data_IF_597689014440
#
_entry.id   IF_597689014440
#
_cell.length_a   1.000
_cell.length_b   1.000
_cell.length_c   1.000
_cell.angle_alpha   90.00
_cell.angle_beta   90.00
_cell.angle_gamma   90.00
#
_symmetry.space_group_name_H-M   'P 1'
#
loop_
_entity.id
_entity.type
_entity.pdbx_description
1 polymer ?
#
# COMPACT_ATOMS: atom_id res chain seq x y z
N UNK A 1 -4.88 -14.99 -7.92
CA UNK A 1 -4.54 -13.72 -8.87
C UNK A 1 -4.36 -12.22 -7.75
N UNK A 2 -3.50 -11.95 -8.31
CA UNK A 2 -2.80 -10.30 -7.47
C UNK A 2 -3.76 -9.13 -8.12
N UNK A 3 -4.35 -8.81 -7.36
CA UNK A 3 -5.26 -7.52 -7.35
C UNK A 3 -4.73 -6.34 -7.65
N UNK A 4 -4.47 -5.73 -8.77
CA UNK A 4 -3.91 -4.67 -9.47
C UNK A 4 -4.17 -3.27 -9.45
N UNK A 5 -4.28 -2.22 -9.59
CA UNK A 5 -4.28 -0.52 -9.91
C UNK A 5 -5.42 -1.14 -10.90
N UNK A 6 -5.10 -1.71 -12.08
CA UNK A 6 -6.12 -2.01 -13.08
C UNK A 6 -7.17 -2.53 -12.84
N UNK A 7 -7.44 -3.52 -11.72
CA UNK A 7 -8.53 -4.33 -11.39
C UNK A 7 -9.70 -3.04 -10.28
N UNK A 8 -9.04 -2.32 -9.51
CA UNK A 8 -9.33 -1.19 -8.84
C UNK A 8 -10.02 -0.75 -9.49
N UNK A 9 -9.41 -0.05 -10.63
CA UNK A 9 -10.24 1.30 -11.41
C UNK A 9 -11.06 0.11 -12.16
N UNK A 10 -11.09 -0.99 -12.87
CA UNK A 10 -12.17 -1.53 -13.24
C UNK A 10 -13.65 -2.00 -12.09
N UNK A 11 -12.91 -1.56 -11.28
CA UNK A 11 -14.28 -2.35 -10.23
C UNK A 11 -15.07 -1.34 -9.92
N UNK A 12 -14.49 0.44 -9.85
CA UNK A 12 -15.04 1.59 -9.48
C UNK A 12 -16.84 1.25 -10.26
N UNK A 13 -17.49 1.00 -9.12
CA UNK A 13 -19.03 1.28 -9.14
C UNK A 13 -19.71 0.20 -9.46
N UNK A 14 -18.86 -0.96 -9.02
CA UNK A 14 -19.48 -2.57 -9.29
C UNK A 14 -19.55 -3.24 -8.14
N UNK A 15 -19.09 -2.60 -6.79
CA UNK A 15 -19.11 -3.13 -5.57
C UNK A 15 -18.45 -2.41 -4.25
N UNK A 16 -18.36 -2.82 -3.24
CA UNK A 16 -17.58 -2.27 -1.84
C UNK A 16 -16.31 -3.39 -2.12
N UNK A 17 -15.03 -2.64 -1.93
CA UNK A 17 -13.77 -3.54 -1.78
C UNK A 17 -13.70 -3.42 -0.10
N UNK A 18 -12.76 -4.53 0.52
CA UNK A 18 -12.19 -4.20 1.60
C UNK A 18 -10.76 -3.41 1.84
N UNK A 19 -10.57 -2.70 2.52
CA UNK A 19 -9.45 -2.33 3.20
C UNK A 19 -8.98 -2.73 4.44
N UNK A 20 -7.95 -3.46 4.92
CA UNK A 20 -7.38 -3.70 6.28
C UNK A 20 -5.83 -3.09 6.40
N UNK A 21 -6.09 -2.59 7.60
CA UNK A 21 -4.78 -1.82 8.39
C UNK A 21 -3.99 -3.13 8.68
N UNK A 22 -2.85 -3.50 8.66
CA UNK A 22 -2.18 -4.33 8.98
C UNK A 22 -1.01 -3.98 9.64
N UNK A 23 -1.04 -4.42 11.05
CA UNK A 23 -0.17 -4.35 12.09
C UNK A 23 1.09 -5.21 12.61
N UNK A 24 1.01 -6.90 11.70
CA UNK A 24 1.85 -7.60 11.57
C UNK A 24 1.57 -8.32 10.93
N UNK A 25 2.68 -9.59 10.95
CA UNK A 25 2.63 -10.89 9.42
C UNK A 25 1.41 -11.12 9.65
N UNK A 26 1.18 -12.01 10.78
CA UNK A 26 -0.50 -12.79 11.31
C UNK A 26 -1.60 -12.03 10.92
N UNK A 27 -1.50 -10.73 10.55
CA UNK A 27 -2.49 -9.78 10.20
C UNK A 27 -2.66 -10.09 8.88
N UNK A 28 -1.45 -9.48 8.06
CA UNK A 28 -1.77 -10.01 6.59
C UNK A 28 -2.10 -11.36 5.75
N UNK A 29 -1.39 -12.11 6.55
CA UNK A 29 -2.10 -13.88 6.57
C UNK A 29 -3.18 -13.82 6.24
N UNK A 30 -4.03 -13.08 7.63
CA UNK A 30 -5.58 -13.55 7.79
C UNK A 30 -6.22 -12.45 6.96
N UNK A 31 -5.89 -11.51 6.68
CA UNK A 31 -6.40 -10.37 5.40
C UNK A 31 -6.31 -11.55 4.41
N UNK A 32 -5.37 -11.90 3.90
CA UNK A 32 -5.12 -12.91 2.62
C UNK A 32 -6.12 -14.50 2.62
N UNK A 33 -5.96 -15.15 3.34
CA UNK A 33 -7.02 -15.77 3.85
C UNK A 33 -8.52 -15.73 3.85
N UNK A 34 -8.92 -14.47 4.42
CA UNK A 34 -10.46 -13.71 4.52
C UNK A 34 -10.96 -13.09 3.17
N UNK A 35 -9.47 -13.29 2.28
CA UNK A 35 -10.13 -12.48 0.84
C UNK A 35 -9.85 -11.22 1.07
N UNK A 36 -9.49 -10.52 1.73
CA UNK A 36 -9.04 -9.11 1.75
C UNK A 36 -8.64 -8.38 0.67
N UNK A 37 -9.12 -7.70 -0.40
CA UNK A 37 -8.60 -6.97 -1.33
C UNK A 37 -7.41 -6.13 -0.99
N UNK A 38 -7.41 -5.54 -0.64
CA UNK A 38 -6.69 -4.60 -0.45
C UNK A 38 -5.91 -4.27 1.65
N UNK A 39 -4.39 -4.61 1.74
CA UNK A 39 -3.96 -4.35 2.86
C UNK A 39 -3.26 -2.81 2.77
N UNK A 40 -3.08 -2.05 3.84
CA UNK A 40 -2.22 -1.02 4.23
C UNK A 40 -1.83 -0.65 5.59
N UNK A 41 -0.39 -0.54 5.20
CA UNK A 41 0.25 -0.66 6.68
C UNK A 41 1.46 0.78 6.06
N UNK A 42 1.97 1.42 7.35
CA UNK A 42 2.98 2.33 7.21
C UNK A 42 4.60 1.64 8.04
N UNK A 43 4.33 0.21 8.34
CA UNK A 43 5.12 -0.31 9.11
C UNK A 43 6.57 -0.67 7.76
N UNK A 44 7.99 0.68 7.85
CA UNK A 44 8.86 0.39 6.70
C UNK A 44 9.42 -1.04 6.84
N UNK A 45 10.02 -1.39 7.88
CA UNK A 45 10.80 -2.38 8.67
C UNK A 45 10.20 -4.10 8.28
N UNK A 46 8.95 -3.60 7.80
CA UNK A 46 8.09 -5.10 7.88
C UNK A 46 7.14 -5.26 5.95
N UNK A 47 7.65 -4.22 5.46
CA UNK A 47 6.87 -4.10 4.33
C UNK A 47 7.05 -5.60 3.21
N UNK A 48 8.39 -6.21 3.26
CA UNK A 48 8.90 -7.20 2.41
C UNK A 48 8.07 -8.44 3.04
N UNK A 49 7.88 -8.57 4.60
CA UNK A 49 7.38 -9.54 5.05
C UNK A 49 5.54 -9.20 5.09
N UNK A 50 5.34 -8.22 5.17
CA UNK A 50 3.76 -8.44 4.40
C UNK A 50 3.46 -8.92 2.73
N UNK A 51 4.25 -7.91 1.93
CA UNK A 51 4.06 -8.66 0.65
C UNK A 51 3.85 -10.00 0.59
N UNK A 52 5.46 -10.80 1.26
CA UNK A 52 5.32 -12.05 0.94
C UNK A 52 4.27 -12.96 1.66
N UNK A 53 3.44 -12.35 2.53
CA UNK A 53 2.49 -13.04 3.57
C UNK A 53 1.10 -13.04 2.75
N UNK A 54 1.01 -11.24 1.82
CA UNK A 54 -0.66 -11.44 1.19
C UNK A 54 0.01 -11.44 0.06
N UNK A 55 0.27 -12.06 -0.69
CA UNK A 55 0.95 -12.11 -2.32
C UNK A 55 -0.45 -11.87 -3.32
N UNK A 56 -1.40 -11.99 -2.65
CA UNK A 56 -2.90 -11.64 -3.78
C UNK A 56 -3.21 -10.23 -3.91
N UNK A 57 -3.32 -9.84 -2.54
CA UNK A 57 -3.76 -8.25 -1.96
C UNK A 57 -2.79 -7.14 -2.82
N UNK A 58 -3.84 -6.17 -3.27
CA UNK A 58 -3.27 -4.61 -3.49
C UNK A 58 -2.30 -4.34 -2.00
N UNK A 59 -1.51 -4.19 -1.86
CA UNK A 59 -0.77 -3.38 -0.77
C UNK A 59 -0.56 -2.29 -1.07
N UNK A 60 -1.22 -1.02 -0.25
CA UNK A 60 -0.84 -0.24 -0.18
C UNK A 60 0.51 0.29 1.19
N UNK A 61 1.18 1.14 0.63
CA UNK A 61 2.19 1.88 1.51
C UNK A 61 2.03 2.75 1.81
N UNK A 62 1.64 2.78 3.13
CA UNK A 62 1.61 4.55 3.81
C UNK A 62 2.87 5.75 4.08
N UNK A 63 3.08 6.48 3.69
CA UNK A 63 4.25 7.46 4.06
C UNK A 63 3.49 8.05 5.56
N UNK A 64 4.52 8.17 6.40
CA UNK A 64 4.76 8.76 7.81
C UNK A 64 4.07 10.46 7.43
N UNK A 65 3.01 10.42 8.23
CA UNK A 65 3.05 12.26 8.70
C UNK A 65 4.42 12.55 9.07
N UNK A 66 5.17 13.98 8.38
CA UNK A 66 5.76 14.42 9.03
C UNK A 66 7.29 14.15 9.12
N UNK A 67 7.91 12.77 7.77
CA UNK A 67 8.99 12.16 7.84
C UNK A 67 9.22 12.53 6.41
N UNK A 68 8.61 13.08 5.79
CA UNK A 68 8.69 13.73 4.93
C UNK A 68 8.84 15.77 4.40
N UNK A 69 9.78 15.92 4.29
CA UNK A 69 9.28 17.36 4.45
C UNK A 69 9.21 18.14 2.86
N UNK A 70 9.46 17.50 1.65
CA UNK A 70 9.26 18.01 0.79
C UNK A 70 9.02 16.70 -0.91
N UNK A 71 8.90 17.20 -1.68
CA UNK A 71 8.09 16.23 -2.84
C UNK A 71 9.77 15.00 -3.27
N UNK A 72 10.65 15.62 -3.01
CA UNK A 72 12.03 14.45 -3.38
C UNK A 72 12.81 13.92 -2.43
N UNK A 73 12.17 14.01 -0.87
CA UNK A 73 11.85 12.98 0.00
C UNK A 73 11.05 12.01 -0.20
N UNK A 74 9.94 12.25 -0.21
CA UNK A 74 8.83 11.49 -0.76
C UNK A 74 8.56 10.18 -1.60
N UNK A 75 9.10 10.72 -2.35
CA UNK A 75 9.43 10.24 -4.11
C UNK A 75 10.65 9.25 -3.73
N UNK A 76 11.87 9.51 -2.83
CA UNK A 76 12.60 8.32 -2.44
C UNK A 76 11.97 7.33 -1.34
N UNK A 77 10.84 7.76 -0.64
CA UNK A 77 10.29 6.86 0.01
C UNK A 77 9.32 6.19 -0.34
N UNK A 78 8.84 6.42 -1.20
CA UNK A 78 8.12 5.79 -2.38
C UNK A 78 8.63 5.03 -3.16
N UNK A 79 9.68 5.29 -3.90
CA UNK A 79 10.40 4.29 -4.59
C UNK A 79 10.82 2.76 -3.85
N UNK A 80 11.58 3.32 -2.55
CA UNK A 80 11.72 2.54 -1.01
C UNK A 80 10.94 1.46 -0.92
N UNK A 81 9.19 1.93 -1.18
CA UNK A 81 8.46 1.18 -0.70
C UNK A 81 7.88 0.35 -2.22
N UNK A 82 8.44 0.45 -2.99
CA UNK A 82 7.63 0.09 -4.62
C UNK A 82 8.57 -1.11 -4.51
N UNK A 83 10.00 -0.86 -4.02
CA UNK A 83 11.33 -2.10 -4.14
C UNK A 83 10.61 -2.84 -3.27
N UNK A 84 10.14 -2.63 -2.54
CA UNK A 84 9.89 -3.55 -1.12
C UNK A 84 8.17 -3.96 -1.28
N UNK A 85 7.80 -4.42 -2.50
CA UNK A 85 6.51 -5.22 -2.92
C UNK A 85 4.92 -4.42 -2.39
N UNK A 86 5.60 -2.68 -2.17
CA UNK A 86 3.57 -2.49 -2.21
C UNK A 86 3.61 -1.85 -3.94
N UNK A 87 2.26 -1.83 -3.90
CA UNK A 87 1.47 -2.03 -5.57
C UNK A 87 1.05 -0.21 -5.32
N UNK A 88 1.21 0.39 -4.13
CA UNK A 88 0.68 1.78 -4.85
C UNK A 88 0.86 2.60 -3.18
N UNK A 89 1.38 3.39 -2.99
CA UNK A 89 1.41 4.90 -1.96
C UNK A 89 0.51 5.86 -1.44
N UNK A 90 0.29 5.34 -0.58
CA UNK A 90 -0.77 6.62 0.45
C UNK A 90 -0.02 7.71 1.14
N UNK A 91 -0.46 8.92 0.74
CA UNK A 91 0.64 10.11 1.02
C UNK A 91 -0.25 11.11 1.45
N UNK A 92 -0.29 11.59 2.68
CA UNK A 92 -0.94 12.59 3.33
C UNK A 92 0.10 13.92 3.20
N UNK A 93 0.13 14.52 1.82
CA UNK A 93 0.67 15.38 1.47
C UNK A 93 -0.05 16.82 0.43
N UNK A 94 0.87 17.82 0.05
CA UNK A 94 -0.03 18.51 -0.94
C UNK A 94 -0.29 17.90 -2.28
N UNK A 95 -1.10 18.34 -3.40
CA UNK A 95 -0.98 17.53 -4.70
C UNK A 95 -0.18 17.87 -5.40
N UNK A 96 1.24 18.91 -5.27
CA UNK A 96 2.26 19.44 -6.23
C UNK A 96 3.34 17.99 -5.74
N UNK A 97 2.99 17.10 -4.54
CA UNK A 97 4.26 16.58 -4.01
C UNK A 97 3.72 14.82 -4.46
N UNK A 98 2.16 14.96 -4.68
CA UNK A 98 1.51 13.45 -5.04
C UNK A 98 1.66 13.82 -6.99
N UNK A 99 1.43 14.48 -7.86
CA UNK A 99 2.31 14.41 -8.79
C UNK A 99 3.22 14.88 -9.21
N UNK A 100 4.16 14.69 -7.83
CA UNK A 100 6.07 14.67 -8.15
C UNK A 100 6.08 12.87 -8.20
N UNK A 101 5.62 11.80 -7.09
CA UNK A 101 5.60 11.10 -6.88
C UNK A 101 5.24 10.46 -8.40
#
# INVERSE_FOLDING_TARGET
MKMTVKDLIDHKGKGQLTELNVASVEHAVAAEAAGIEIIVSGRKHARDDFRAAAPNTHFTFGLIYGECANADEARRAAFEALEAGADSIYCPMHYDVIEAM
#
